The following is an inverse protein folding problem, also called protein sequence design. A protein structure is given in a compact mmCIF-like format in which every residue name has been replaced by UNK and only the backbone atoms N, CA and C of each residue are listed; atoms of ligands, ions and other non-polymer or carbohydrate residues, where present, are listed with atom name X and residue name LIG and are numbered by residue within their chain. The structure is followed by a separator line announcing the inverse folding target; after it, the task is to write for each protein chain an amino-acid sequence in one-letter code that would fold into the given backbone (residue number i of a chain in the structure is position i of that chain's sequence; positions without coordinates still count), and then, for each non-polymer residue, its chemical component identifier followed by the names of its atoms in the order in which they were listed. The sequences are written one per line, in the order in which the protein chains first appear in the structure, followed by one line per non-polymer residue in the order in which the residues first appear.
data_IF_454469454024
#
_entry.id   IF_454469454024
#
_cell.length_a   1.000
_cell.length_b   1.000
_cell.length_c   1.000
_cell.angle_alpha   90.00
_cell.angle_beta   90.00
_cell.angle_gamma   90.00
#
_symmetry.space_group_name_H-M   'P 1'
#
loop_
_entity.id
_entity.type
_entity.pdbx_description
1 polymer ?
#
# COMPACT_ATOMS: atom_id res chain seq x y z
N UNK A 1 0.15 12.88 -16.18
CA UNK A 1 -0.35 12.39 -14.95
C UNK A 1 -1.21 13.29 -14.22
N UNK A 2 -1.52 12.69 -13.12
CA UNK A 2 -3.00 12.98 -12.31
C UNK A 2 -2.47 14.05 -10.98
N UNK A 3 -3.40 15.47 -10.95
CA UNK A 3 -3.42 16.13 -9.61
C UNK A 3 -3.31 15.42 -8.22
N UNK A 4 -2.98 14.97 -7.42
CA UNK A 4 -3.05 14.44 -6.34
C UNK A 4 -3.75 15.25 -5.29
N UNK A 5 -4.51 16.64 -5.89
CA UNK A 5 -4.94 17.48 -4.63
C UNK A 5 -6.32 16.85 -4.72
N UNK A 6 -7.10 15.95 -6.06
CA UNK A 6 -8.22 15.57 -5.78
C UNK A 6 -8.09 14.50 -4.48
N UNK A 7 -7.74 13.69 -4.64
CA UNK A 7 -7.25 12.63 -3.83
C UNK A 7 -6.97 12.97 -2.20
N UNK A 8 -6.43 13.90 -2.17
CA UNK A 8 -5.95 14.86 -0.97
C UNK A 8 -7.76 15.00 -0.47
N UNK A 9 -8.05 16.12 -1.42
CA UNK A 9 -9.45 16.76 -0.70
C UNK A 9 -10.35 15.74 -0.40
N UNK A 10 -10.38 14.64 -1.24
CA UNK A 10 -11.69 13.49 -0.91
C UNK A 10 -11.49 12.94 0.25
N UNK A 11 -9.93 11.99 0.54
CA UNK A 11 -9.56 12.04 1.73
C UNK A 11 -10.02 12.76 3.03
N UNK A 12 -9.66 14.21 3.17
CA UNK A 12 -10.02 15.03 3.96
C UNK A 12 -11.38 15.18 4.29
N UNK A 13 -12.39 15.18 3.30
CA UNK A 13 -13.75 15.15 3.32
C UNK A 13 -14.64 14.04 4.22
N UNK A 14 -13.49 12.71 4.24
CA UNK A 14 -13.65 11.64 4.80
C UNK A 14 -13.07 11.04 5.80
N UNK A 15 -11.99 11.73 5.90
CA UNK A 15 -11.77 11.72 7.45
C UNK A 15 -10.40 10.74 6.75
N UNK A 16 -10.39 10.43 5.99
CA UNK A 16 -9.28 9.08 5.87
C UNK A 16 -7.67 9.79 4.84
N UNK A 17 -6.76 9.28 5.08
CA UNK A 17 -5.92 9.12 4.18
C UNK A 17 -5.32 8.49 3.26
N UNK A 18 -4.37 8.99 2.56
CA UNK A 18 -4.01 9.14 0.78
C UNK A 18 -3.96 6.86 0.81
N UNK A 19 -3.31 6.21 1.81
CA UNK A 19 -3.22 5.12 2.07
C UNK A 19 -4.55 3.78 1.67
N UNK A 20 -5.67 4.92 2.17
CA UNK A 20 -6.88 4.41 2.40
C UNK A 20 -7.58 3.99 0.75
N UNK A 21 -7.08 5.37 0.14
CA UNK A 21 -7.65 5.26 -1.41
C UNK A 21 -6.80 4.22 -2.11
N UNK A 22 -5.39 4.06 -2.30
CA UNK A 22 -4.59 2.82 -2.73
C UNK A 22 -4.96 1.50 -2.01
N UNK A 23 -5.44 1.34 -0.90
CA UNK A 23 -5.57 -0.11 -0.39
C UNK A 23 -6.99 -0.38 -1.11
N UNK A 24 -8.07 0.48 -1.30
CA UNK A 24 -9.10 -0.18 -2.27
C UNK A 24 -8.49 -0.08 -3.65
N UNK A 25 -7.96 0.70 -3.97
CA UNK A 25 -7.56 0.93 -5.20
C UNK A 25 -7.23 -0.57 -6.08
N UNK A 26 -6.43 -1.37 -4.76
CA UNK A 26 -5.88 -2.10 -5.30
C UNK A 26 -6.62 -3.35 -5.05
N UNK A 27 -7.30 -3.01 -4.13
CA UNK A 27 -8.02 -4.43 -3.38
C UNK A 27 -9.16 -5.19 -5.01
N UNK A 28 -9.83 -3.27 -5.47
CA UNK A 28 -10.69 -3.60 -6.39
C UNK A 28 -9.93 -4.12 -7.93
N UNK A 29 -8.69 -3.92 -7.98
CA UNK A 29 -8.02 -4.02 -9.18
C UNK A 29 -8.13 -5.59 -9.08
N UNK A 30 -7.13 -6.25 -7.82
CA UNK A 30 -6.81 -8.09 -7.45
C UNK A 30 -8.16 -8.41 -7.86
N UNK A 31 -9.22 -8.14 -7.46
CA UNK A 31 -10.32 -8.71 -7.48
C UNK A 31 -11.11 -8.83 -9.10
N UNK A 32 -10.92 -7.82 -9.15
CA UNK A 32 -11.49 -7.74 -10.88
C UNK A 32 -10.30 -8.48 -11.57
N UNK A 33 -9.01 -8.81 -11.18
CA UNK A 33 -8.09 -9.66 -12.23
C UNK A 33 -8.56 -11.66 -11.66
N UNK A 34 -9.32 -11.61 -10.62
CA UNK A 34 -9.62 -13.45 -10.38
C UNK A 34 -11.04 -13.48 -11.00
N UNK A 35 -10.49 -14.52 -12.01
CA UNK A 35 -11.69 -15.23 -13.07
C UNK A 35 -12.47 -15.77 -11.84
N UNK A 36 -12.23 -16.33 -10.87
CA UNK A 36 -13.29 -17.19 -9.79
C UNK A 36 -13.87 -15.97 -8.91
N UNK A 37 -15.32 -15.96 -9.38
CA UNK A 37 -16.08 -15.59 -8.66
C UNK A 37 -16.38 -15.93 -6.99
N UNK A 38 -15.63 -16.10 -6.25
CA UNK A 38 -15.53 -16.55 -5.06
C UNK A 38 -15.59 -15.20 -4.36
N UNK A 39 -16.11 -15.37 -3.20
CA UNK A 39 -15.88 -14.39 -2.06
C UNK A 39 -13.86 -13.85 -1.49
N UNK A 40 -13.14 -12.95 -2.55
CA UNK A 40 -11.63 -13.45 -2.47
C UNK A 40 -11.56 -12.48 -1.29
N UNK A 41 -10.95 -13.39 0.15
CA UNK A 41 -10.61 -12.73 0.88
C UNK A 41 -8.99 -12.07 0.76
N UNK A 42 -8.41 -10.91 1.10
CA UNK A 42 -7.31 -9.92 0.72
C UNK A 42 -6.77 -9.86 2.27
N UNK A 43 -5.77 -9.65 2.61
CA UNK A 43 -4.67 -9.13 3.52
C UNK A 43 -3.74 -8.14 3.15
N UNK A 44 -4.25 -7.07 3.91
CA UNK A 44 -3.64 -5.82 3.50
C UNK A 44 -2.63 -5.67 4.89
N UNK A 45 -1.64 -5.51 4.75
CA UNK A 45 -0.07 -4.72 5.71
C UNK A 45 -0.05 -3.33 5.20
N UNK A 46 -0.79 -2.69 6.25
CA UNK A 46 -0.14 -0.89 6.53
C UNK A 46 0.61 -0.98 7.11
N UNK A 47 2.01 -0.30 7.15
CA UNK A 47 3.27 -0.35 7.76
C UNK A 47 2.94 2.10 8.02
N UNK A 48 3.14 2.05 9.34
CA UNK A 48 3.06 2.96 10.47
C UNK A 48 4.58 3.66 10.77
N UNK A 49 5.16 4.71 10.31
CA UNK A 49 6.32 5.10 10.92
C UNK A 49 6.17 5.42 12.24
N UNK A 50 6.64 4.76 13.38
CA UNK A 50 6.79 4.72 14.53
C UNK A 50 7.96 5.79 15.31
N UNK A 51 8.86 6.55 14.66
CA UNK A 51 9.82 7.18 14.64
C UNK A 51 9.65 8.37 15.78
N UNK A 52 8.42 8.81 16.14
CA UNK A 52 7.62 9.86 16.70
C UNK A 52 7.35 9.23 18.08
N UNK A 53 7.38 7.82 18.13
CA UNK A 53 6.88 7.12 19.58
C UNK A 53 8.67 6.49 20.10
N UNK A 54 9.31 6.59 19.74
CA UNK A 54 10.83 6.59 20.11
C UNK A 54 10.84 7.40 21.40
N UNK A 55 12.32 7.25 21.95
CA UNK A 55 12.37 8.18 23.36
C UNK A 55 13.88 8.24 23.21
N UNK A 56 14.51 9.19 22.70
CA UNK A 56 13.79 10.46 22.10
C UNK A 56 12.75 10.24 20.59
N UNK A 57 12.33 11.30 19.83
CA UNK A 57 11.82 11.03 19.29
C UNK A 57 12.55 10.99 17.89
N UNK A 58 13.10 10.60 16.93
CA UNK A 58 13.72 10.84 15.77
C UNK A 58 12.87 11.47 14.89
N UNK A 59 14.11 12.10 14.04
CA UNK A 59 13.58 13.34 12.61
C UNK A 59 13.49 11.52 11.49
N UNK A 60 13.38 12.38 10.71
CA UNK A 60 13.14 11.50 9.22
C UNK A 60 14.43 11.36 8.74
N UNK A 61 15.45 12.34 9.11
CA UNK A 61 17.05 12.30 8.73
C UNK A 61 17.65 10.99 9.54
N UNK A 62 16.95 10.36 10.35
CA UNK A 62 17.22 9.54 10.88
C UNK A 62 17.21 7.99 10.23
N UNK A 63 18.27 7.61 9.10
CA UNK A 63 18.14 6.68 8.50
C UNK A 63 18.15 5.07 8.65
N UNK A 64 16.91 4.24 8.68
CA UNK A 64 16.55 2.59 9.15
C UNK A 64 15.02 2.66 9.19
N UNK A 65 14.29 1.50 9.12
CA UNK A 65 13.39 1.23 9.03
C UNK A 65 12.80 1.09 10.59
N UNK A 66 11.93 2.09 10.19
CA UNK A 66 11.30 2.36 12.11
C UNK A 66 9.89 2.12 11.85
N UNK A 67 9.43 1.40 11.16
CA UNK A 67 7.85 1.20 10.42
C UNK A 67 7.27 -0.35 11.55
N UNK A 68 6.08 -0.29 11.87
CA UNK A 68 5.75 -1.20 12.41
C UNK A 68 4.52 -1.16 12.00
N UNK A 69 3.65 -2.46 11.88
CA UNK A 69 3.01 -2.92 10.42
C UNK A 69 1.23 -3.47 11.47
N UNK A 70 0.37 -2.91 10.58
CA UNK A 70 -0.94 -3.98 10.91
C UNK A 70 -1.47 -4.39 9.69
N UNK A 71 -2.08 -5.41 10.03
CA UNK A 71 -2.62 -6.58 9.26
C UNK A 71 -4.03 -6.92 9.11
N UNK A 72 -5.18 -5.93 8.25
CA UNK A 72 -6.19 -6.26 8.25
C UNK A 72 -6.50 -7.28 6.86
N UNK A 73 -7.59 -8.01 7.04
CA UNK A 73 -7.78 -8.49 6.04
C UNK A 73 -9.45 -8.80 5.63
N UNK A 74 -9.97 -8.09 4.30
CA UNK A 74 -11.08 -7.65 3.54
C UNK A 74 -11.65 -8.71 2.59
N UNK A 75 -12.72 -9.19 2.52
CA UNK A 75 -13.71 -9.40 1.68
C UNK A 75 -14.28 -8.78 0.84
N UNK A 76 -14.02 -8.48 -0.34
CA UNK A 76 -14.39 -8.12 -1.36
C UNK A 76 -15.56 -8.91 -2.37
N UNK A 77 -16.53 -8.04 -2.16
CA UNK A 77 -17.46 -8.42 -3.53
C UNK A 77 -17.92 -7.81 -4.16
N UNK A 78 -16.91 -7.08 -4.93
CA UNK A 78 -17.03 -6.40 -6.43
C UNK A 78 -18.50 -5.52 -6.84
N UNK A 79 -19.06 -5.11 -5.82
CA UNK A 79 -20.08 -3.86 -5.69
C UNK A 79 -19.63 -2.40 -5.14
N UNK A 80 -18.77 -2.79 -4.39
CA UNK A 80 -18.18 -1.96 -3.57
C UNK A 80 -17.59 -0.56 -4.69
N UNK A 81 -17.67 0.66 -3.98
CA UNK A 81 -17.10 1.71 -5.02
C UNK A 81 -15.67 2.48 -4.30
N UNK A 82 -15.02 3.05 -4.99
CA UNK A 82 -13.47 3.39 -4.27
C UNK A 82 -13.66 4.10 -2.98
N UNK A 83 -14.23 4.85 -2.78
CA UNK A 83 -14.68 5.69 -1.59
C UNK A 83 -15.32 4.80 -0.35
N UNK A 84 -15.95 4.27 -0.87
CA UNK A 84 -16.87 3.13 0.33
C UNK A 84 -15.73 2.25 0.83
N UNK A 85 -14.86 1.62 0.16
CA UNK A 85 -14.01 0.82 0.46
C UNK A 85 -12.83 1.29 1.01
N UNK A 86 -12.19 2.29 0.88
CA UNK A 86 -11.57 3.29 1.00
C UNK A 86 -11.32 3.59 2.90
N UNK A 87 -12.88 3.87 3.16
CA UNK A 87 -13.41 4.80 4.27
C UNK A 87 -13.40 3.59 5.22
N UNK A 88 -14.25 2.51 4.98
CA UNK A 88 -14.09 1.32 5.57
C UNK A 88 -12.86 0.33 5.80
N UNK A 89 -11.77 0.28 5.05
CA UNK A 89 -10.28 0.04 5.00
C UNK A 89 -9.68 0.74 6.28
N UNK A 90 -10.00 2.04 6.12
CA UNK A 90 -8.84 2.88 6.95
C UNK A 90 -9.68 3.15 8.00
N UNK A 91 -10.77 3.01 7.98
CA UNK A 91 -11.59 2.91 9.57
C UNK A 91 -11.23 1.99 10.59
N UNK A 92 -11.19 0.33 9.73
CA UNK A 92 -10.59 -0.52 10.69
C UNK A 92 -9.21 -0.64 11.22
N UNK A 93 -8.05 -0.58 10.18
CA UNK A 93 -6.54 0.12 10.08
C UNK A 93 -6.83 1.04 11.67
N UNK A 94 -7.34 2.33 11.14
CA UNK A 94 -7.43 3.58 12.68
C UNK A 94 -7.88 2.94 13.43
N UNK A 95 -8.97 2.23 13.68
CA UNK A 95 -9.22 1.35 14.95
C UNK A 95 -7.81 0.39 15.51
N UNK A 96 -7.51 -0.24 14.75
CA UNK A 96 -6.50 -1.16 15.25
C UNK A 96 -5.15 -0.38 15.66
N UNK A 97 -4.89 0.29 15.09
CA UNK A 97 -3.43 1.22 15.21
C UNK A 97 -3.95 2.09 16.68
N UNK A 98 -5.29 2.87 17.30
CA UNK A 98 -5.45 2.79 18.27
C UNK A 98 -5.28 2.00 19.51
N UNK A 99 -5.86 0.83 18.89
CA UNK A 99 -5.78 -0.63 20.26
C UNK A 99 -3.71 -1.01 20.41
N UNK A 100 -3.14 -0.27 19.31
CA UNK A 100 -1.55 -0.50 19.77
C UNK A 100 -1.28 -1.82 18.40
N UNK A 101 -2.35 -2.21 17.89
CA UNK A 101 -1.96 -3.89 17.13
C UNK A 101 -0.92 -3.45 16.51
N UNK A 102 -0.33 -2.36 15.84
CA UNK A 102 0.40 -2.41 14.98
C UNK A 102 1.51 -2.96 15.91
N UNK A 103 1.84 -2.97 16.86
CA UNK A 103 3.33 -3.41 17.93
C UNK A 103 3.04 -4.88 17.97
N UNK A 104 2.02 -5.79 17.86
CA UNK A 104 1.37 -7.02 18.11
C UNK A 104 1.75 -7.44 16.79
N UNK A 105 0.74 -7.23 16.14
CA UNK A 105 1.01 -7.99 14.71
C UNK A 105 2.60 -8.07 13.73
N UNK A 106 3.45 -6.39 14.21
CA UNK A 106 4.79 -6.92 13.57
C UNK A 106 5.36 -8.05 13.74
N UNK A 107 5.19 -8.75 14.99
CA UNK A 107 6.02 -10.01 15.38
C UNK A 107 5.44 -11.63 14.45
N UNK A 108 3.74 -11.64 14.37
CA UNK A 108 3.37 -12.98 13.64
C UNK A 108 3.55 -12.37 11.69
N UNK A 109 3.93 -10.93 11.42
CA UNK A 109 4.36 -10.40 10.21
C UNK A 109 5.48 -11.45 9.48
N UNK A 110 6.14 -11.12 10.82
CA UNK A 110 7.69 -10.99 10.59
C UNK A 110 8.29 -12.42 10.65
N UNK A 111 7.36 -12.88 11.46
CA UNK A 111 7.48 -14.68 11.66
C UNK A 111 6.83 -15.48 10.37
N UNK A 112 5.37 -14.57 9.68
CA UNK A 112 5.53 -15.59 8.53
C UNK A 112 6.22 -15.44 7.54
N UNK A 113 6.59 -14.42 7.04
CA UNK A 113 7.69 -13.84 6.25
C UNK A 113 8.73 -14.70 6.19
N UNK A 114 9.17 -15.00 7.37
CA UNK A 114 10.89 -16.09 7.27
C UNK A 114 9.86 -17.25 7.25
N UNK A 115 8.72 -17.64 7.43
CA UNK A 115 8.05 -18.89 7.09
C UNK A 115 7.96 -19.16 5.62
N UNK A 116 7.39 -18.06 4.93
CA UNK A 116 7.12 -18.44 3.68
C UNK A 116 8.89 -18.32 2.65
N UNK A 117 9.97 -17.20 3.18
CA UNK A 117 11.17 -17.16 2.28
C UNK A 117 11.37 -18.80 3.23
N UNK A 118 11.79 -19.36 3.96
CA UNK A 118 12.38 -20.68 4.30
C UNK A 118 11.35 -21.82 3.59
N UNK A 119 10.16 -21.49 2.82
CA UNK A 119 9.62 -22.96 2.37
C UNK A 119 8.91 -22.02 1.40
N UNK A 120 9.30 -21.72 0.37
CA UNK A 120 8.50 -21.50 -1.05
C UNK A 120 7.50 -22.61 -1.67
N UNK A 121 8.42 -23.25 -1.50
CA UNK A 121 7.17 -24.47 -1.98
C UNK A 121 5.81 -25.06 -1.32
N UNK A 122 5.87 -24.61 -0.15
CA UNK A 122 4.83 -24.86 0.70
C UNK A 122 3.91 -24.10 0.85
N UNK A 123 4.53 -22.70 0.37
CA UNK A 123 3.03 -21.22 0.09
C UNK A 123 2.48 -21.42 -1.33
N UNK A 124 2.27 -23.01 -1.76
CA UNK A 124 1.55 -23.76 -2.75
C UNK A 124 0.25 -22.70 -2.95
N UNK A 125 0.05 -21.91 -3.82
CA UNK A 125 -1.50 -21.36 -4.24
C UNK A 125 -2.54 -20.43 -3.11
N UNK A 126 -2.16 -21.10 -2.20
CA UNK A 126 -3.77 -21.05 -0.84
C UNK A 126 -2.77 -20.03 0.24
N UNK A 127 -1.78 -20.01 0.49
CA UNK A 127 -1.00 -19.54 2.42
C UNK A 127 -0.78 -17.84 2.29
N UNK A 128 -0.35 -17.96 1.04
CA UNK A 128 0.53 -16.82 1.12
C UNK A 128 -0.88 -15.57 0.39
N UNK A 129 -2.14 -16.08 0.31
CA UNK A 129 -3.24 -14.85 0.45
C UNK A 129 -3.85 -13.94 1.47
N UNK A 130 -3.18 -14.30 2.95
CA UNK A 130 -3.55 -13.56 3.81
C UNK A 130 -2.95 -11.73 3.98
N UNK A 131 -1.76 -11.65 3.21
CA UNK A 131 -1.59 -10.41 2.83
C UNK A 131 -1.16 -9.89 1.35
N UNK A 132 -2.09 -9.45 0.35
CA UNK A 132 -2.18 -9.46 -0.49
C UNK A 132 -1.08 -8.22 -1.15
N UNK A 133 -1.28 -7.08 -0.13
CA UNK A 133 -1.17 -5.98 -0.51
C UNK A 133 -0.08 -5.19 0.71
N UNK A 134 0.88 -4.68 0.86
CA UNK A 134 1.43 -3.66 1.52
C UNK A 134 1.40 -2.16 1.32
N UNK A 135 1.00 -1.32 2.28
CA UNK A 135 0.96 0.01 1.77
C UNK A 135 1.44 1.12 2.87
N UNK A 136 2.01 2.02 2.66
CA UNK A 136 2.25 2.72 3.91
C UNK A 136 2.04 3.59 4.27
N UNK A 137 1.04 4.25 5.29
CA UNK A 137 -0.13 4.78 6.01
C UNK A 137 0.01 6.25 5.38
N UNK A 138 1.73 7.05 5.52
CA UNK A 138 1.67 8.66 5.16
C UNK A 138 2.68 8.20 3.94
N UNK A 139 1.96 9.26 3.25
CA UNK A 139 2.88 9.20 1.74
C UNK A 139 4.11 10.03 1.81
N UNK A 140 4.85 9.87 0.80
CA UNK A 140 6.04 10.34 0.80
C UNK A 140 5.90 12.03 -0.50
N UNK A 141 5.85 12.95 0.37
CA UNK A 141 6.19 14.38 -0.20
C UNK A 141 6.93 14.83 -0.71
N UNK A 142 7.26 15.23 -1.89
CA UNK A 142 8.33 15.38 -2.56
C UNK A 142 8.10 16.82 -3.39
N UNK A 143 8.75 17.45 -2.88
CA UNK A 143 8.53 19.32 -3.84
C UNK A 143 10.29 19.44 -3.79
N UNK A 144 10.76 18.59 -4.23
CA UNK A 144 12.24 19.08 -4.31
C UNK A 144 12.90 19.40 -5.65
N UNK A 145 11.39 19.03 -6.96
CA UNK A 145 11.54 19.44 -7.96
C UNK A 145 12.74 20.59 -8.90
N UNK A 146 13.24 21.50 -7.89
CA UNK A 146 13.40 22.71 -8.17
C UNK A 146 15.46 22.33 -7.79
N UNK A 147 15.72 21.24 -6.85
CA UNK A 147 16.82 20.92 -6.53
C UNK A 147 17.19 19.68 -7.57
N UNK A 148 16.13 19.13 -7.96
CA UNK A 148 16.45 18.09 -8.68
C UNK A 148 17.09 18.23 -10.29
N UNK A 149 16.33 19.04 -10.85
CA UNK A 149 16.54 19.98 -11.93
C UNK A 149 17.99 20.70 -11.86
N UNK A 150 18.30 21.30 -11.11
CA UNK A 150 19.91 21.71 -10.35
C UNK A 150 21.10 20.67 -10.49
N UNK A 151 20.81 19.47 -10.30
CA UNK A 151 21.61 18.36 -10.13
C UNK A 151 21.64 17.80 -11.12
N UNK A 152 20.24 17.71 -12.08
CA UNK A 152 20.90 17.19 -13.28
C UNK A 152 20.05 15.51 -12.84
N UNK A 153 18.94 15.70 -11.93
CA UNK A 153 18.47 14.00 -12.06
C UNK A 153 17.04 14.38 -12.31
N UNK A 154 16.71 13.31 -13.79
CA UNK A 154 15.70 13.62 -14.50
C UNK A 154 14.49 13.06 -14.05
N UNK A 155 14.60 11.41 -13.22
CA UNK A 155 13.71 10.61 -12.92
C UNK A 155 14.32 9.77 -11.65
N UNK A 156 13.78 9.10 -10.44
CA UNK A 156 14.21 8.62 -9.59
C UNK A 156 13.43 7.25 -9.38
N UNK A 157 13.23 6.46 -8.67
CA UNK A 157 12.01 5.80 -7.84
C UNK A 157 12.79 5.64 -6.44
N UNK A 158 11.86 5.71 -4.60
CA UNK A 158 12.16 5.11 -3.60
C UNK A 158 10.93 4.22 -3.57
N UNK A 159 11.92 3.27 -3.39
CA UNK A 159 11.34 1.89 -2.89
C UNK A 159 11.87 1.41 -1.63
N UNK A 160 11.49 0.99 -0.81
CA UNK A 160 12.39 0.10 0.36
C UNK A 160 12.95 -1.45 -0.25
N UNK A 161 13.42 -2.37 0.68
CA UNK A 161 13.97 -3.38 0.19
C UNK A 161 12.36 -4.49 0.03
N UNK A 162 12.18 -5.58 -0.42
CA UNK A 162 11.07 -6.28 -0.18
C UNK A 162 11.38 -7.13 1.21
N UNK A 163 12.36 -7.35 2.01
CA UNK A 163 12.62 -7.89 2.93
C UNK A 163 11.77 -6.82 4.75
N UNK A 164 11.47 -6.15 3.99
CA UNK A 164 10.27 -5.21 5.12
C UNK A 164 8.72 -4.82 4.77
N UNK A 165 8.70 -5.87 3.42
CA UNK A 165 7.12 -5.67 3.15
C UNK A 165 6.62 -6.91 2.71
N UNK A 166 5.22 -7.22 3.17
CA UNK A 166 4.86 -8.37 3.17
C UNK A 166 4.69 -8.77 1.61
N UNK A 167 4.23 -10.26 1.61
CA UNK A 167 4.95 -11.36 0.89
C UNK A 167 4.45 -11.14 -0.38
N UNK A 168 3.60 -10.18 -1.14
CA UNK A 168 2.68 -10.29 -2.11
C UNK A 168 3.09 -9.07 -3.31
N UNK A 169 2.48 -8.10 -2.54
CA UNK A 169 2.99 -6.70 -3.80
C UNK A 169 3.11 -5.37 -2.50
N UNK A 170 3.89 -4.33 -2.81
CA UNK A 170 4.11 -3.57 -1.96
C UNK A 170 3.65 -2.38 -2.95
N UNK A 171 2.96 -1.59 -2.04
CA UNK A 171 2.56 -0.07 -3.05
C UNK A 171 3.42 1.11 -2.30
N UNK A 172 4.27 1.47 -2.67
CA UNK A 172 5.28 2.59 -2.45
C UNK A 172 4.67 3.99 -3.55
N UNK A 173 3.81 5.13 -2.53
CA UNK A 173 3.42 6.07 -3.30
C UNK A 173 4.19 7.42 -2.89
N UNK A 174 4.09 7.84 -3.73
CA UNK A 174 5.07 9.58 -3.26
C UNK A 174 4.44 10.37 -4.38
N UNK A 175 4.28 11.84 -3.61
CA UNK A 175 3.64 12.88 -4.28
C UNK A 175 4.84 13.36 -4.67
N UNK A 176 4.85 13.93 -5.87
CA UNK A 176 5.94 14.95 -6.31
C UNK A 176 5.67 15.79 -7.51
N UNK A 177 5.76 16.96 -7.01
CA UNK A 177 5.14 18.13 -7.24
C UNK A 177 3.63 18.51 -7.45
N UNK A 178 3.31 17.81 -6.52
CA UNK A 178 1.15 17.51 -6.50
C UNK A 178 0.95 16.45 -7.45
N UNK A 179 1.90 15.43 -8.17
CA UNK A 179 1.35 15.02 -8.65
C UNK A 179 1.51 13.02 -8.03
N UNK A 180 0.38 12.48 -8.22
CA UNK A 180 0.43 10.83 -7.57
C UNK A 180 1.18 9.80 -8.33
N UNK A 181 2.67 9.41 -7.93
CA UNK A 181 3.28 8.34 -8.31
C UNK A 181 3.02 7.16 -7.41
N UNK A 182 3.04 6.18 -7.83
CA UNK A 182 2.64 4.81 -7.53
C UNK A 182 3.95 3.85 -7.89
N UNK A 183 4.78 2.90 -7.30
CA UNK A 183 5.32 1.80 -7.27
C UNK A 183 4.72 0.96 -7.12
N UNK A 184 4.86 -0.46 -7.97
CA UNK A 184 4.19 -1.98 -7.36
C UNK A 184 5.90 -2.85 -7.41
N UNK A 185 5.98 -2.88 -5.82
CA UNK A 185 7.03 -4.26 -6.28
C UNK A 185 6.64 -5.35 -5.57
N UNK A 186 7.16 -6.26 -6.36
CA UNK A 186 6.55 -7.85 -5.99
C UNK A 186 8.05 -8.72 -6.39
N UNK A 187 7.49 -10.06 -5.75
CA UNK A 187 8.61 -11.04 -6.07
C UNK A 187 8.61 -11.81 -6.99
N UNK A 188 9.17 -11.83 -8.08
CA UNK A 188 9.69 -12.94 -8.90
C UNK A 188 9.68 -14.19 -7.97
N UNK A 189 9.52 -15.21 -8.69
CA UNK A 189 8.51 -15.81 -9.57
C UNK A 189 6.94 -15.89 -9.21
N UNK A 190 6.49 -15.17 -7.54
CA UNK A 190 5.51 -15.48 -7.17
C UNK A 190 3.90 -14.50 -7.69
N UNK A 191 4.79 -13.51 -8.44
CA UNK A 191 3.96 -12.53 -9.40
C UNK A 191 4.64 -12.82 -10.94
N UNK A 192 4.05 -12.83 -12.23
CA UNK A 192 4.32 -12.57 -13.55
C UNK A 192 4.72 -10.81 -13.57
N UNK A 193 5.63 -10.27 -14.42
CA UNK A 193 5.43 -8.87 -14.91
C UNK A 193 4.20 -8.11 -15.64
N UNK A 194 3.33 -9.84 -16.48
CA UNK A 194 2.41 -9.19 -17.18
C UNK A 194 0.93 -9.08 -16.14
N UNK A 195 0.85 -10.09 -15.14
CA UNK A 195 0.03 -10.27 -14.09
C UNK A 195 -0.03 -8.94 -13.29
N UNK A 196 1.11 -8.62 -12.65
CA UNK A 196 1.88 -6.94 -12.30
C UNK A 196 0.85 -6.03 -13.32
N UNK A 197 1.00 -5.66 -14.55
CA UNK A 197 0.59 -4.72 -15.37
C UNK A 197 -0.54 -4.64 -15.62
N UNK A 198 -1.10 -5.82 -15.79
CA UNK A 198 -2.78 -6.13 -15.48
C UNK A 198 -3.14 -5.37 -13.99
N UNK A 199 -2.91 -5.78 -13.12
CA UNK A 199 -3.40 -5.09 -11.65
C UNK A 199 -3.06 -3.39 -11.59
N UNK A 200 -1.95 -3.11 -12.10
CA UNK A 200 -1.14 -1.45 -12.31
C UNK A 200 -2.26 -0.75 -13.31
N UNK A 201 -2.51 -1.43 -14.57
CA UNK A 201 -3.54 -0.71 -15.23
C UNK A 201 -4.82 -0.17 -14.67
N UNK A 202 -5.61 -1.41 -14.07
CA UNK A 202 -6.74 -1.47 -13.85
C UNK A 202 -7.17 -0.77 -12.70
N UNK A 203 -6.19 -0.26 -11.20
CA UNK A 203 -6.30 0.70 -10.53
C UNK A 203 -5.95 1.57 -11.33
N UNK A 204 -4.62 2.14 -12.00
CA UNK A 204 -4.72 3.04 -12.68
C UNK A 204 -6.35 3.83 -13.28
N UNK A 205 -7.03 3.19 -13.74
CA UNK A 205 -8.24 3.30 -14.48
C UNK A 205 -9.16 3.31 -13.15
N UNK A 206 -8.71 2.34 -12.27
CA UNK A 206 -10.23 3.10 -11.03
C UNK A 206 -9.96 4.44 -10.44
N UNK A 207 -8.34 4.53 -10.27
CA UNK A 207 -8.41 6.10 -10.05
C UNK A 207 -8.85 7.14 -10.79
N UNK A 208 -8.81 7.04 -12.30
CA UNK A 208 -8.82 7.93 -13.00
C UNK A 208 -10.37 8.54 -13.45
N UNK A 209 -11.08 7.38 -12.78
CA UNK A 209 -12.53 7.70 -12.44
C UNK A 209 -12.87 8.46 -11.86
N UNK A 210 -12.36 8.90 -11.06
CA UNK A 210 -12.59 9.59 -9.73
C UNK A 210 -12.60 10.72 -10.00
N UNK A 211 -11.47 11.06 -10.80
CA UNK A 211 -10.73 12.39 -11.63
C UNK A 211 -11.68 12.62 -12.53
N UNK A 212 -11.97 12.02 -13.15
CA UNK A 212 -13.03 12.66 -14.30
C UNK A 212 -14.68 12.75 -13.60
N UNK A 213 -14.86 12.45 -13.10
CA UNK A 213 -16.53 13.01 -12.27
C UNK A 213 -16.95 13.78 -11.22
N UNK A 214 -16.06 15.29 -11.82
CA UNK A 214 -16.06 16.37 -11.76
C UNK A 214 -16.49 17.14 -12.56
#
# INVERSE_FOLDING_TARGET
MKKASIFFQGCKSRGIKLCGILTAAILLAAASANAKKNLNKYGVVTLTDCRSFLNPPLSVHHYGFYHSAILNTYAIQGTETLWELATGCYADFSKMKQNNKHLTDMADINFLMTKAVENPGLTSRSSLRSALVTVFEDAVIDDSGGMRRLIGVDDYIGCSSVHGIGPSIAVFDTVRDGELDCILVYPSPLHSREQIEEIAAKMTTILARECSSN
#
